data_IF_886807556233
#
_entry.id   IF_886807556233
#
_cell.length_a   1.000
_cell.length_b   1.000
_cell.length_c   1.000
_cell.angle_alpha   90.00
_cell.angle_beta   90.00
_cell.angle_gamma   90.00
#
_symmetry.space_group_name_H-M   'P 1'
#
loop_
_entity.id
_entity.type
_entity.pdbx_description
1 polymer ?
#
# COMPACT_ATOMS: atom_id res chain seq x y z
N UNK A 1 -8.47 1.00 -9.82
CA UNK A 1 -7.78 -0.06 -9.99
C UNK A 1 -8.07 -1.23 -8.58
N UNK A 2 -6.98 -0.44 -7.56
CA UNK A 2 -6.73 -0.98 -6.47
C UNK A 2 -8.21 -1.39 -5.42
N UNK A 3 -9.22 -0.37 -5.41
CA UNK A 3 -10.36 -0.32 -4.30
C UNK A 3 -11.33 -1.43 -5.24
N UNK A 4 -11.83 -1.57 -6.62
CA UNK A 4 -12.22 -2.68 -7.51
C UNK A 4 -12.01 -4.15 -7.00
N UNK A 5 -10.06 -4.05 -6.88
CA UNK A 5 -9.62 -5.76 -6.86
C UNK A 5 -10.03 -5.92 -5.18
N UNK A 6 -10.06 -5.02 -4.41
CA UNK A 6 -10.31 -5.70 -2.82
C UNK A 6 -11.91 -5.88 -2.85
N UNK A 7 -12.85 -4.69 -3.73
CA UNK A 7 -14.20 -4.87 -3.63
C UNK A 7 -14.59 -6.54 -4.74
N UNK A 8 -13.99 -6.97 -5.47
CA UNK A 8 -14.04 -8.26 -6.01
C UNK A 8 -13.34 -9.33 -4.97
N UNK A 9 -12.66 -9.23 -4.20
CA UNK A 9 -11.75 -10.56 -3.29
C UNK A 9 -12.99 -10.77 -2.16
N UNK A 10 -13.65 -9.50 -1.70
CA UNK A 10 -14.56 -9.41 -0.70
C UNK A 10 -15.72 -9.91 -1.22
N UNK A 11 -16.35 -10.29 -2.15
CA UNK A 11 -17.32 -10.65 -2.76
C UNK A 11 -16.62 -12.01 -3.05
N UNK A 12 -16.04 -12.54 -3.59
CA UNK A 12 -15.62 -13.75 -3.53
C UNK A 12 -15.17 -14.20 -2.86
N UNK A 13 -14.53 -14.17 -1.52
CA UNK A 13 -14.63 -14.36 -0.48
C UNK A 13 -16.04 -14.74 0.29
N UNK A 14 -17.10 -14.20 0.43
CA UNK A 14 -17.91 -14.04 0.94
C UNK A 14 -18.81 -15.21 -0.25
N UNK A 15 -18.90 -15.38 -1.23
CA UNK A 15 -19.36 -16.02 -1.94
C UNK A 15 -18.82 -17.93 -1.73
N UNK A 16 -17.76 -17.90 -1.67
CA UNK A 16 -17.20 -19.46 -0.81
C UNK A 16 -17.60 -19.78 0.28
N UNK A 17 -17.76 -18.07 1.31
CA UNK A 17 -17.99 -18.47 2.52
C UNK A 17 -17.21 -18.57 3.57
N UNK A 18 -15.75 -17.97 2.72
CA UNK A 18 -15.01 -17.86 4.13
C UNK A 18 -14.54 -16.57 4.79
N UNK A 19 -14.38 -16.84 5.97
CA UNK A 19 -14.05 -15.58 6.91
C UNK A 19 -13.14 -14.32 5.94
N UNK A 20 -13.86 -13.23 5.62
CA UNK A 20 -12.81 -12.29 4.85
C UNK A 20 -11.92 -11.61 6.03
N UNK A 21 -11.93 -11.91 7.34
CA UNK A 21 -11.14 -11.32 7.90
C UNK A 21 -9.19 -12.13 8.18
N UNK A 22 -9.52 -13.36 8.17
CA UNK A 22 -8.28 -14.17 8.33
C UNK A 22 -8.23 -14.56 6.58
N UNK A 23 -8.66 -14.67 5.58
CA UNK A 23 -8.09 -14.95 4.59
C UNK A 23 -7.80 -13.69 3.55
N UNK A 24 -8.53 -12.57 3.56
CA UNK A 24 -8.01 -11.29 2.66
C UNK A 24 -6.92 -11.13 2.74
N UNK A 25 -5.98 -10.65 3.96
CA UNK A 25 -4.48 -10.83 4.06
C UNK A 25 -3.46 -11.10 3.41
N UNK A 26 -4.03 -12.75 3.27
CA UNK A 26 -3.29 -13.92 2.32
C UNK A 26 -3.32 -13.62 1.01
N UNK A 27 -4.18 -12.80 0.40
CA UNK A 27 -4.64 -12.23 -1.23
C UNK A 27 -3.78 -11.38 -1.23
N UNK A 28 -4.13 -10.21 -0.06
CA UNK A 28 -3.59 -8.71 -0.30
C UNK A 28 -1.83 -9.35 -0.73
N UNK A 29 -1.38 -9.71 0.33
CA UNK A 29 0.02 -10.01 0.22
C UNK A 29 0.92 -10.61 -1.72
N UNK A 30 0.12 -11.62 -2.18
CA UNK A 30 0.17 -11.14 -3.95
C UNK A 30 0.27 -10.05 -4.51
N UNK A 31 0.02 -9.11 -4.09
CA UNK A 31 0.47 -7.70 -4.48
C UNK A 31 0.86 -7.00 -4.12
N UNK A 32 1.79 -7.03 -3.27
CA UNK A 32 2.57 -6.62 -2.33
C UNK A 32 3.88 -7.70 -2.95
N UNK A 33 4.11 -8.97 -3.30
CA UNK A 33 5.28 -9.52 -3.47
C UNK A 33 5.16 -9.02 -5.59
N UNK A 34 4.31 -8.85 -6.21
CA UNK A 34 4.56 -8.21 -7.60
C UNK A 34 4.98 -6.85 -7.20
N UNK A 35 4.55 -6.14 -6.42
CA UNK A 35 4.94 -5.01 -5.93
C UNK A 35 6.77 -4.88 -5.93
N UNK A 36 7.25 -5.95 -5.16
CA UNK A 36 8.54 -5.64 -4.89
C UNK A 36 9.18 -6.33 -5.96
N UNK A 37 9.15 -7.83 -6.86
CA UNK A 37 9.10 -7.70 -7.96
C UNK A 37 9.15 -6.88 -8.71
N UNK A 38 8.62 -5.92 -8.58
CA UNK A 38 8.65 -4.68 -10.07
C UNK A 38 9.45 -3.77 -9.57
N UNK A 39 9.70 -3.70 -8.34
CA UNK A 39 10.73 -2.93 -7.69
C UNK A 39 12.24 -3.23 -8.39
N UNK A 40 12.59 -4.39 -8.07
CA UNK A 40 13.80 -5.15 -7.97
C UNK A 40 13.84 -5.34 -9.92
N UNK A 41 12.74 -5.44 -10.55
CA UNK A 41 13.01 -5.47 -12.03
C UNK A 41 13.90 -4.35 -12.45
N UNK A 42 13.14 -3.49 -11.81
CA UNK A 42 13.41 -1.77 -12.74
C UNK A 42 14.47 -1.16 -12.19
N UNK A 43 15.02 -1.47 -10.71
CA UNK A 43 16.42 -1.19 -10.55
C UNK A 43 17.68 -2.32 -10.92
N UNK A 44 17.09 -3.71 -10.99
CA UNK A 44 18.64 -4.64 -11.62
C UNK A 44 18.31 -3.90 -12.97
N UNK A 45 17.24 -3.75 -13.84
CA UNK A 45 17.50 -3.52 -15.38
C UNK A 45 18.07 -1.88 -15.62
N UNK A 46 18.24 -1.37 -14.56
CA UNK A 46 18.72 0.12 -14.74
C UNK A 46 17.82 1.17 -15.28
N UNK A 47 16.52 0.38 -15.08
CA UNK A 47 15.34 1.33 -16.04
C UNK A 47 14.86 2.91 -14.93
N UNK A 48 15.17 3.08 -13.79
CA UNK A 48 15.12 3.98 -13.19
C UNK A 48 14.79 5.35 -13.21
N UNK A 49 15.99 5.94 -14.08
CA UNK A 49 15.86 7.02 -15.03
C UNK A 49 15.37 7.13 -16.20
N UNK A 50 15.16 5.98 -16.72
CA UNK A 50 14.77 5.87 -18.35
C UNK A 50 12.96 5.74 -18.64
N UNK A 51 12.81 6.57 -19.98
CA UNK A 51 11.28 6.19 -20.07
C UNK A 51 11.17 4.60 -20.65
N UNK A 52 12.10 3.50 -20.30
CA UNK A 52 11.88 2.16 -20.63
C UNK A 52 10.91 1.97 -19.40
N UNK A 53 11.14 2.37 -18.57
CA UNK A 53 10.06 1.73 -17.40
C UNK A 53 8.48 2.05 -17.43
N UNK A 54 8.09 2.94 -17.85
CA UNK A 54 6.80 3.38 -18.70
C UNK A 54 6.07 2.41 -19.91
N UNK A 55 7.43 1.87 -20.84
CA UNK A 55 6.86 0.71 -21.58
C UNK A 55 6.35 -0.54 -20.99
N UNK A 56 7.61 -0.80 -20.09
CA UNK A 56 7.04 -2.05 -19.48
C UNK A 56 6.13 -2.39 -18.51
N UNK A 57 5.44 -0.61 -18.07
CA UNK A 57 4.39 -0.83 -17.33
C UNK A 57 3.07 -0.67 -17.91
N UNK A 58 3.23 -0.36 -19.60
CA UNK A 58 2.19 -0.55 -20.42
C UNK A 58 2.19 -1.62 -20.87
N UNK A 59 3.12 -2.40 -21.29
CA UNK A 59 2.95 -3.98 -21.25
C UNK A 59 2.35 -4.49 -20.79
N UNK A 60 2.84 -4.73 -19.15
CA UNK A 60 1.66 -5.62 -18.28
C UNK A 60 0.90 -5.06 -17.99
N UNK A 61 0.22 -3.68 -18.00
CA UNK A 61 -0.95 -3.08 -18.01
C UNK A 61 -1.93 -3.70 -18.87
N UNK A 62 -1.17 -3.92 -20.38
CA UNK A 62 -2.14 -4.62 -21.58
C UNK A 62 -2.59 -6.31 -21.50
N UNK A 63 -1.40 -6.79 -20.81
CA UNK A 63 -1.45 -8.19 -20.11
C UNK A 63 -2.25 -8.46 -19.18
N UNK A 64 -1.88 -7.59 -18.26
CA UNK A 64 -2.96 -7.50 -17.53
C UNK A 64 -4.72 -7.27 -17.35
N UNK A 65 -5.32 -6.75 -18.65
CA UNK A 65 -6.28 -6.39 -19.01
C UNK A 65 -6.94 -7.51 -19.87
N UNK A 66 -5.50 -7.81 -20.58
CA UNK A 66 -6.26 -9.42 -21.15
C UNK A 66 -6.46 -10.63 -20.38
N UNK A 67 -5.69 -10.33 -18.92
CA UNK A 67 -6.26 -11.38 -18.17
C UNK A 67 -7.55 -11.16 -17.31
N UNK A 68 -7.88 -10.30 -17.14
CA UNK A 68 -9.11 -9.76 -16.70
C UNK A 68 -10.17 -10.10 -17.54
N UNK A 69 -10.15 -10.48 -18.41
CA UNK A 69 -11.37 -10.88 -19.32
C UNK A 69 -11.49 -12.90 -19.09
N UNK A 70 -10.34 -13.17 -18.52
CA UNK A 70 -10.48 -14.93 -18.17
C UNK A 70 -11.26 -14.82 -16.45
N UNK A 71 -11.25 -13.53 -16.09
CA UNK A 71 -11.85 -13.79 -14.69
C UNK A 71 -13.38 -14.35 -14.56
N UNK A 72 -13.51 -15.28 -14.19
CA UNK A 72 -14.82 -15.93 -13.34
C UNK A 72 -16.25 -14.62 -13.22
N UNK A 73 -17.10 -14.71 -14.02
CA UNK A 73 -17.95 -13.91 -13.85
C UNK A 73 -18.91 -13.96 -12.67
N UNK A 74 -18.34 -12.65 -11.59
CA UNK A 74 -19.23 -13.04 -9.97
C UNK A 74 -20.47 -12.49 -10.25
N UNK A 75 -21.27 -12.89 -9.80
CA UNK A 75 -22.86 -12.76 -9.78
C UNK A 75 -22.97 -11.51 -8.70
N UNK A 76 -23.24 -10.33 -8.95
CA UNK A 76 -23.03 -9.23 -8.65
C UNK A 76 -24.87 -9.20 -8.18
N UNK A 77 -24.92 -9.81 -6.69
CA UNK A 77 -26.13 -9.45 -5.71
C UNK A 77 -27.08 -8.60 -6.21
N UNK A 78 -27.52 -8.61 -6.98
CA UNK A 78 -28.14 -7.04 -7.20
C UNK A 78 -29.62 -7.29 -6.36
N UNK A 79 -29.42 -6.38 -5.04
CA UNK A 79 -30.86 -6.34 -4.42
C UNK A 79 -31.66 -5.94 -5.39
N UNK A 80 -33.00 -6.81 -5.29
CA UNK A 80 -33.85 -6.70 -5.84
C UNK A 80 -34.75 -5.76 -5.28
N UNK A 81 -34.82 -4.27 -6.00
CA UNK A 81 -36.41 -3.87 -5.47
C UNK A 81 -36.25 -2.08 -5.33
N UNK A 82 -35.12 -1.71 -5.29
CA UNK A 82 -34.96 -0.48 -5.52
C UNK A 82 -34.42 0.44 -6.48
N UNK A 83 -34.67 0.99 -7.18
CA UNK A 83 -34.08 2.32 -8.26
C UNK A 83 -33.22 2.82 -7.09
N UNK A 84 -31.55 2.34 -7.31
CA UNK A 84 -31.05 3.41 -6.99
C UNK A 84 -30.10 4.61 -7.33
N UNK A 85 -30.96 5.75 -5.96
CA UNK A 85 -30.93 6.70 -6.28
C UNK A 85 -29.79 7.04 -6.70
N UNK A 86 -29.17 8.16 -8.07
CA UNK A 86 -27.90 9.10 -7.96
C UNK A 86 -26.78 8.89 -6.68
N UNK A 87 -27.60 9.39 -6.26
CA UNK A 87 -26.88 9.51 -4.82
C UNK A 87 -26.35 8.72 -3.84
N UNK A 88 -27.07 7.74 -4.39
CA UNK A 88 -26.83 5.82 -3.92
C UNK A 88 -25.92 5.10 -5.18
N UNK A 89 -25.89 5.28 -5.84
CA UNK A 89 -24.90 4.60 -6.92
C UNK A 89 -23.76 5.61 -7.32
N UNK A 90 -23.67 6.82 -6.73
CA UNK A 90 -22.27 7.49 -6.72
C UNK A 90 -21.86 7.34 -5.49
N UNK A 91 -22.39 6.50 -4.45
CA UNK A 91 -21.94 6.39 -2.96
C UNK A 91 -21.77 7.78 -2.01
N UNK A 92 -23.02 8.86 -2.22
CA UNK A 92 -22.72 10.02 -1.71
C UNK A 92 -23.37 10.27 -0.36
N UNK A 93 -24.32 8.59 -0.04
CA UNK A 93 -24.60 8.14 1.20
C UNK A 93 -23.55 8.15 2.38
N UNK A 94 -22.47 7.49 1.91
CA UNK A 94 -21.23 7.62 2.72
C UNK A 94 -20.76 9.09 3.31
N UNK A 95 -21.40 10.04 2.88
CA UNK A 95 -20.99 11.00 3.45
C UNK A 95 -21.60 11.45 4.62
N UNK A 96 -23.28 10.85 4.84
CA UNK A 96 -24.22 10.39 6.11
C UNK A 96 -23.37 10.53 6.88
N UNK A 97 -22.13 9.53 6.86
CA UNK A 97 -21.86 8.76 8.01
C UNK A 97 -20.77 10.03 8.89
N UNK A 98 -20.45 11.00 8.20
CA UNK A 98 -19.63 12.42 8.56
C UNK A 98 -20.84 13.06 9.85
N UNK A 99 -22.12 12.55 9.85
CA UNK A 99 -23.23 13.33 11.09
C UNK A 99 -22.97 12.90 11.93
N UNK A 100 -22.40 11.38 12.28
CA UNK A 100 -21.99 11.07 13.69
C UNK A 100 -20.34 11.48 13.57
N UNK A 101 -20.28 11.99 14.59
CA UNK A 101 -18.91 12.71 15.49
C UNK A 101 -18.03 11.53 15.39
N UNK A 102 -18.22 10.29 15.93
CA UNK A 102 -17.37 9.70 15.99
C UNK A 102 -16.73 8.75 14.47
N UNK A 103 -18.22 8.98 14.03
CA UNK A 103 -17.46 8.25 12.34
C UNK A 103 -16.57 9.53 11.48
N UNK A 104 -16.81 10.75 11.94
CA UNK A 104 -16.30 11.89 11.32
C UNK A 104 -14.97 11.92 11.95
N UNK A 105 -14.51 11.95 12.73
CA UNK A 105 -13.67 11.46 13.48
C UNK A 105 -12.13 10.52 13.03
N UNK A 106 -12.99 9.43 12.94
CA UNK A 106 -12.51 7.84 12.24
C UNK A 106 -12.13 8.39 11.00
N UNK A 107 -12.96 8.92 9.86
CA UNK A 107 -13.06 8.99 8.90
C UNK A 107 -11.38 10.44 8.52
N UNK A 108 -11.57 11.49 9.70
CA UNK A 108 -10.24 12.20 9.35
C UNK A 108 -9.36 11.50 9.68
N UNK A 109 -9.44 10.93 10.22
CA UNK A 109 -7.85 10.24 10.73
C UNK A 109 -7.36 9.10 10.01
N UNK A 110 -8.55 8.61 9.32
CA UNK A 110 -7.93 7.81 8.08
C UNK A 110 -7.59 8.54 6.69
N UNK A 111 -8.05 9.37 6.20
CA UNK A 111 -7.47 10.49 5.52
C UNK A 111 -6.51 11.24 6.23
N UNK A 112 -5.98 11.48 7.24
CA UNK A 112 -4.37 12.01 7.51
C UNK A 112 -3.19 11.07 7.09
N UNK A 113 -3.64 9.51 7.44
CA UNK A 113 -2.67 8.11 7.47
C UNK A 113 -2.52 7.98 5.82
N UNK A 114 -3.49 8.53 5.15
CA UNK A 114 -3.19 7.96 3.90
C UNK A 114 -2.36 9.37 3.40
N UNK A 115 -2.70 10.38 3.83
CA UNK A 115 -1.52 12.13 3.34
C UNK A 115 -0.23 11.09 4.00
N UNK A 116 -0.48 10.95 5.19
CA UNK A 116 1.39 10.15 5.69
C UNK A 116 1.86 9.32 4.55
N UNK A 117 0.83 8.26 4.30
CA UNK A 117 1.44 7.12 3.43
C UNK A 117 1.80 7.55 2.15
N UNK A 118 1.28 8.23 1.30
CA UNK A 118 0.73 8.97 0.24
C UNK A 118 2.85 10.19 -0.32
N UNK A 119 2.42 10.55 1.08
CA UNK A 119 4.48 11.33 1.56
C UNK A 119 5.36 10.52 1.36
N UNK A 120 4.93 9.27 2.38
CA UNK A 120 6.43 8.11 2.39
C UNK A 120 6.76 7.72 0.95
N UNK A 121 5.32 7.31 0.41
CA UNK A 121 5.69 6.08 -1.27
C UNK A 121 6.24 7.40 -2.18
N UNK A 122 5.39 8.32 -1.88
CA UNK A 122 6.05 9.32 -3.24
C UNK A 122 7.25 9.80 -3.21
N UNK A 123 7.99 10.38 -1.72
CA UNK A 123 8.96 10.85 -1.49
C UNK A 123 10.55 10.21 -1.37
N UNK A 124 9.99 8.85 -0.67
CA UNK A 124 11.35 7.98 -0.16
C UNK A 124 12.23 7.88 -1.25
N UNK A 125 12.02 7.93 -2.31
CA UNK A 125 13.00 7.36 -3.54
C UNK A 125 13.70 8.55 -3.87
N UNK A 126 12.98 9.59 -4.22
CA UNK A 126 13.74 10.86 -4.74
C UNK A 126 14.63 10.85 -3.28
N UNK A 127 14.21 11.14 -2.14
CA UNK A 127 14.81 11.27 -1.01
C UNK A 127 16.63 10.68 -1.24
N UNK A 128 16.14 9.50 -1.09
CA UNK A 128 17.30 8.50 -0.99
C UNK A 128 18.24 9.13 -2.08
N UNK A 129 17.83 8.90 -3.42
CA UNK A 129 18.67 9.17 -4.69
C UNK A 129 19.11 10.76 -4.44
N UNK A 130 18.44 11.90 -3.96
CA UNK A 130 18.79 13.16 -4.16
C UNK A 130 20.68 12.61 -2.90
N UNK A 131 20.90 12.41 -2.08
CA UNK A 131 22.30 11.84 -1.79
C UNK A 131 23.12 11.99 -2.73
N UNK A 132 22.79 11.46 -4.02
CA UNK A 132 23.90 11.06 -4.67
C UNK A 132 24.21 12.15 -5.48
N UNK A 133 23.92 13.89 -5.27
CA UNK A 133 24.67 14.98 -5.64
C UNK A 133 25.69 15.01 -4.44
N UNK A 134 26.19 14.30 -3.66
CA UNK A 134 27.28 14.73 -2.59
C UNK A 134 28.26 13.70 -2.80
N UNK A 135 29.40 13.97 -3.25
CA UNK A 135 30.50 12.90 -3.64
C UNK A 135 30.39 11.57 -2.80
N UNK A 136 30.42 11.91 -1.55
CA UNK A 136 30.86 10.80 -0.22
C UNK A 136 29.51 9.64 -0.51
N UNK A 137 28.37 10.10 -0.97
CA UNK A 137 27.21 8.67 -0.97
C UNK A 137 27.16 8.44 -2.76
N UNK A 138 27.62 9.31 -3.20
CA UNK A 138 27.58 8.82 -4.39
C UNK A 138 27.57 7.41 -5.20
N UNK A 139 28.29 6.69 -4.46
CA UNK A 139 28.98 5.13 -4.86
C UNK A 139 28.17 4.49 -3.92
N UNK A 140 27.41 4.92 -2.60
CA UNK A 140 26.95 4.11 -1.82
C UNK A 140 25.74 3.19 -2.41
N UNK A 141 25.62 1.95 -1.99
CA UNK A 141 24.63 1.43 -2.15
C UNK A 141 23.30 1.79 -2.16
N UNK A 142 22.93 2.75 -1.20
CA UNK A 142 21.33 3.23 -0.82
C UNK A 142 21.11 3.90 -2.16
N UNK A 143 22.01 4.83 -2.73
CA UNK A 143 21.65 5.68 -3.53
C UNK A 143 21.60 4.86 -4.94
N UNK A 144 22.61 3.83 -5.04
CA UNK A 144 22.61 2.99 -6.25
C UNK A 144 21.53 2.40 -6.41
N UNK A 145 21.20 1.87 -5.24
CA UNK A 145 19.92 0.03 -5.56
C UNK A 145 18.61 1.31 -4.10
N UNK A 146 18.18 2.46 -4.51
CA UNK A 146 17.48 2.72 -3.95
C UNK A 146 15.81 2.14 -3.57
N UNK A 147 15.08 1.90 -5.05
CA UNK A 147 14.24 0.97 -4.97
C UNK A 147 14.44 -0.93 -4.32
N UNK A 148 15.75 -0.78 -4.06
CA UNK A 148 15.76 -2.57 -3.39
C UNK A 148 16.03 -1.87 -1.90
N UNK A 149 16.55 -1.23 -1.50
CA UNK A 149 16.47 -0.38 -0.20
C UNK A 149 15.21 -0.18 0.23
N UNK A 150 14.03 0.40 -0.62
CA UNK A 150 12.32 0.93 -0.33
C UNK A 150 11.78 -0.58 0.05
N UNK A 151 12.14 -1.73 -1.26
CA UNK A 151 11.51 -2.82 -1.12
C UNK A 151 11.33 -4.04 0.53
N UNK A 152 12.52 -3.42 1.52
CA UNK A 152 12.71 -3.79 2.58
C UNK A 152 11.56 -3.55 3.55
N UNK A 153 11.01 -1.98 3.09
CA UNK A 153 9.54 -1.64 3.58
C UNK A 153 8.14 -3.07 3.50
N UNK A 154 8.45 -2.88 2.23
CA UNK A 154 7.66 -3.56 1.43
C UNK A 154 7.46 -4.96 2.03
N UNK A 155 8.53 -5.29 2.39
CA UNK A 155 8.70 -7.18 2.84
C UNK A 155 8.42 -6.76 4.52
N UNK A 156 8.77 -5.57 5.26
CA UNK A 156 7.88 -5.52 6.73
C UNK A 156 6.41 -4.98 6.37
N UNK A 157 6.02 -4.18 5.80
CA UNK A 157 4.42 -4.11 5.67
C UNK A 157 3.94 -5.40 5.26
N UNK A 158 4.21 -6.37 4.56
CA UNK A 158 3.71 -7.48 4.36
C UNK A 158 3.54 -8.72 5.66
N UNK A 159 4.92 -8.42 6.63
CA UNK A 159 4.85 -9.13 7.46
C UNK A 159 3.70 -8.64 8.53
N UNK A 160 3.79 -7.37 8.63
CA UNK A 160 2.89 -6.43 9.79
C UNK A 160 1.22 -6.84 9.13
N UNK A 161 1.05 -6.89 7.71
CA UNK A 161 -0.50 -7.71 7.28
C UNK A 161 -0.45 -8.97 7.52
N UNK A 162 0.07 -9.90 7.81
CA UNK A 162 -0.17 -11.08 7.84
C UNK A 162 0.33 -11.43 9.99
N UNK A 163 0.21 -10.28 10.29
CA UNK A 163 0.38 -10.19 11.61
C UNK A 163 -0.63 -9.59 12.60
N UNK A 164 -1.84 -8.92 11.22
CA UNK A 164 -3.23 -8.16 11.74
C UNK A 164 -4.06 -9.11 12.42
N UNK A 165 -4.37 -10.14 11.93
CA UNK A 165 -5.22 -11.05 12.52
C UNK A 165 -4.88 -11.40 14.38
N UNK A 166 -3.72 -12.13 14.58
CA UNK A 166 -3.57 -11.84 15.62
C UNK A 166 -3.42 -11.30 17.00
N UNK A 167 -2.56 -9.75 16.34
CA UNK A 167 -2.41 -8.31 17.44
C UNK A 167 -4.44 -8.08 17.38
N UNK A 168 -4.93 -8.06 16.37
CA UNK A 168 -6.19 -7.51 16.67
C UNK A 168 -7.19 -8.41 17.59
N UNK A 169 -6.90 -9.63 17.53
CA UNK A 169 -7.51 -10.50 18.68
C UNK A 169 -6.64 -10.29 20.13
N UNK A 170 -5.74 -10.15 20.35
CA UNK A 170 -4.99 -10.20 21.33
C UNK A 170 -5.22 -8.74 21.84
N UNK A 171 -4.87 -7.56 21.49
CA UNK A 171 -4.61 -5.76 21.89
C UNK A 171 -6.21 -4.89 21.39
N UNK A 172 -6.96 -5.11 20.15
CA UNK A 172 -7.74 -4.87 19.76
C UNK A 172 -8.17 -3.62 19.04
N UNK A 173 -8.90 -3.38 18.25
CA UNK A 173 -8.39 -2.25 17.32
C UNK A 173 -8.05 -0.78 18.14
N UNK A 174 -8.37 -0.16 18.86
CA UNK A 174 -8.00 1.02 20.00
C UNK A 174 -6.14 1.22 20.01
N UNK A 175 -5.44 -0.04 20.57
CA UNK A 175 -4.28 0.07 20.67
C UNK A 175 -4.06 -0.33 19.77
N UNK A 176 -3.96 -1.29 18.64
CA UNK A 176 -3.06 -1.48 17.20
C UNK A 176 -3.27 0.38 16.22
N UNK A 177 -4.14 0.95 16.34
CA UNK A 177 -4.18 2.32 15.87
C UNK A 177 -3.20 3.55 16.59
N UNK A 178 -3.40 2.97 17.95
CA UNK A 178 -2.29 4.15 18.59
C UNK A 178 -0.60 3.45 18.53
N UNK A 179 -0.38 1.80 18.55
CA UNK A 179 1.09 1.17 17.76
C UNK A 179 1.13 1.90 16.60
N UNK A 180 0.41 2.11 15.79
CA UNK A 180 0.41 2.58 14.47
C UNK A 180 1.14 3.56 14.26
N UNK A 181 0.16 4.38 14.95
CA UNK A 181 0.91 5.86 14.63
C UNK A 181 2.28 6.32 15.60
N UNK A 182 2.25 5.65 17.08
CA UNK A 182 3.82 5.50 17.03
C UNK A 182 4.80 5.46 16.47
N UNK A 183 4.63 4.20 15.67
CA UNK A 183 5.56 3.66 14.11
C UNK A 183 5.51 4.58 13.66
N UNK A 184 4.46 5.20 13.03
CA UNK A 184 4.38 6.40 12.09
C UNK A 184 5.64 7.64 12.81
N UNK A 185 5.21 8.11 13.57
CA UNK A 185 5.68 9.09 14.44
C UNK A 185 7.27 8.86 14.14
N UNK A 186 8.07 7.48 14.61
CA UNK A 186 9.33 6.75 14.58
C UNK A 186 9.89 6.67 13.01
N UNK A 187 8.95 6.32 12.11
CA UNK A 187 9.51 6.38 11.16
C UNK A 187 9.98 7.85 10.03
N UNK A 188 9.45 8.75 10.66
CA UNK A 188 9.49 9.91 10.36
C UNK A 188 10.68 10.44 10.93
N UNK A 189 11.04 10.02 12.19
CA UNK A 189 12.24 10.58 12.95
C UNK A 189 13.47 9.90 12.37
N UNK A 190 13.06 9.03 12.12
CA UNK A 190 14.36 7.80 11.47
C UNK A 190 15.01 8.46 9.95
N UNK A 191 13.61 8.58 9.46
CA UNK A 191 14.31 9.17 7.82
C UNK A 191 15.02 10.57 8.55
N UNK A 192 14.54 11.73 9.15
CA UNK A 192 14.96 12.62 9.34
C UNK A 192 16.85 12.29 9.60
N UNK A 193 17.11 11.65 10.39
CA UNK A 193 18.75 10.99 11.07
C UNK A 193 19.22 10.18 9.88
N UNK A 194 18.27 9.95 8.85
CA UNK A 194 19.11 8.81 8.07
C UNK A 194 20.33 8.89 7.27
N UNK A 195 20.86 8.36 6.84
CA UNK A 195 21.48 8.91 5.61
C UNK A 195 22.11 7.50 4.98
N UNK A 196 22.17 7.42 2.96
CA UNK A 196 22.85 6.38 3.05
C UNK A 196 24.73 6.01 3.36
N UNK A 197 25.18 6.93 3.75
CA UNK A 197 26.42 6.17 4.30
C UNK A 197 26.41 5.76 5.67
N UNK A 198 27.06 6.40 7.21
CA UNK A 198 27.22 6.00 8.70
C UNK A 198 25.27 5.75 9.27
N UNK A 199 24.28 6.46 8.13
CA UNK A 199 23.28 6.55 9.34
C UNK A 199 22.49 5.57 8.21
N UNK A 200 22.98 4.74 7.68
CA UNK A 200 22.13 3.47 6.67
C UNK A 200 21.12 2.61 7.73
N UNK A 201 21.46 2.38 9.04
CA UNK A 201 20.84 1.99 9.92
C UNK A 201 19.47 2.60 10.42
N UNK A 202 19.23 3.85 10.51
CA UNK A 202 18.21 4.96 10.22
C UNK A 202 17.19 4.44 9.38
N UNK A 203 18.00 4.65 8.08
CA UNK A 203 17.21 4.60 6.87
C UNK A 203 16.27 3.13 6.85
N UNK A 204 17.31 2.02 7.20
CA UNK A 204 16.85 0.43 7.22
C UNK A 204 15.62 0.59 8.55
N UNK A 205 15.74 1.30 9.68
CA UNK A 205 14.79 1.16 11.01
C UNK A 205 13.41 1.91 10.25
N UNK A 206 13.76 3.02 9.56
CA UNK A 206 12.25 3.68 9.26
C UNK A 206 11.51 3.06 7.86
N UNK A 207 11.96 1.64 7.11
CA UNK A 207 11.56 1.02 6.35
C UNK A 207 10.61 0.07 7.09
#
# INVERSE_FOLDING_TARGET
TIALSYSVAYSALKEVGLDVVKSFPSIRVWGTVGFILSMWTTDLCGFQQTPAQWMVSGCLSILMAVYALSLPRMRILKEHGHQKSLSEALGLNAFRLFLNPKMAMFMVFAMLLGFCLQISNGYANPYITSFGSIPEYQSTFGVLHANILISVSQASETLCILLIPFFFSRFGIKKMVLIALLSWMLRFGFFAMGNPGEGVWFLLLSM
#
